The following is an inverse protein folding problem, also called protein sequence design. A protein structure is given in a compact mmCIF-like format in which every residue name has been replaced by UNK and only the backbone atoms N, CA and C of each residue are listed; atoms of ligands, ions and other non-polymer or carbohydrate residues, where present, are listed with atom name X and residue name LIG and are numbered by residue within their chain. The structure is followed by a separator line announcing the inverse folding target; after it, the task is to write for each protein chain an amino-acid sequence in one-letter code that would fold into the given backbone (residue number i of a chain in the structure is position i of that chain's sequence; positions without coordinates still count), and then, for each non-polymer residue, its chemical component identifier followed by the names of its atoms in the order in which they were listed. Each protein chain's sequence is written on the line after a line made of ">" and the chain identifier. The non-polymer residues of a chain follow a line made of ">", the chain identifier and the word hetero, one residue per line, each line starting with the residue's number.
data_IF_284008439475
#
_entry.id   IF_284008439475
#
_cell.length_a   1.000
_cell.length_b   1.000
_cell.length_c   1.000
_cell.angle_alpha   90.00
_cell.angle_beta   90.00
_cell.angle_gamma   90.00
#
_symmetry.space_group_name_H-M   'P 1'
#
loop_
_entity.id
_entity.type
_entity.pdbx_description
1 polymer ?
#
# COMPACT_ATOMS: atom_id res chain seq x y z
N UNK A 1 23.70 -28.01 31.54
CA UNK A 1 24.95 -27.70 30.94
C UNK A 1 24.48 -28.96 29.56
N UNK A 2 25.28 -28.56 28.61
CA UNK A 2 24.68 -29.77 27.56
C UNK A 2 23.12 -28.92 26.34
N UNK A 3 24.08 -27.60 26.29
CA UNK A 3 23.34 -27.37 24.85
C UNK A 3 24.00 -26.80 23.79
N UNK A 4 25.17 -27.65 23.34
CA UNK A 4 26.26 -27.10 22.73
C UNK A 4 26.72 -28.03 21.85
N UNK A 5 25.55 -28.86 21.42
CA UNK A 5 26.09 -30.34 19.81
C UNK A 5 25.28 -30.38 19.01
N UNK A 6 24.69 -29.47 18.53
CA UNK A 6 23.48 -29.68 17.11
C UNK A 6 23.66 -28.97 15.80
N UNK A 7 25.02 -27.72 16.11
CA UNK A 7 24.71 -26.89 14.82
C UNK A 7 26.03 -27.20 14.19
N UNK A 8 26.21 -28.13 13.57
CA UNK A 8 27.17 -28.84 12.27
C UNK A 8 26.72 -29.74 12.02
N UNK A 9 25.56 -29.52 10.31
CA UNK A 9 26.23 -29.22 9.38
C UNK A 9 25.28 -29.29 8.27
N UNK A 10 24.31 -27.90 7.68
CA UNK A 10 24.18 -27.52 6.48
C UNK A 10 23.38 -26.02 6.17
N UNK A 11 25.28 -25.25 6.14
CA UNK A 11 24.90 -23.68 5.95
C UNK A 11 24.66 -23.79 4.85
N UNK A 12 23.49 -23.58 3.91
CA UNK A 12 23.52 -23.19 2.49
C UNK A 12 23.94 -21.94 2.20
N UNK A 13 24.08 -21.94 0.62
CA UNK A 13 24.78 -20.44 0.34
C UNK A 13 23.97 -19.86 0.60
N UNK A 14 22.42 -19.55 0.20
CA UNK A 14 21.55 -18.28 0.27
C UNK A 14 21.97 -17.85 1.56
N UNK A 15 22.53 -18.23 2.73
CA UNK A 15 22.32 -17.89 4.05
C UNK A 15 23.71 -17.27 4.17
N UNK A 16 24.60 -17.30 3.56
CA UNK A 16 26.07 -16.73 3.07
C UNK A 16 25.89 -15.78 2.11
N UNK A 17 25.27 -15.32 1.28
CA UNK A 17 25.06 -14.42 -0.07
C UNK A 17 24.65 -13.10 0.38
N UNK A 18 25.50 -11.79 0.19
CA UNK A 18 25.22 -10.74 0.29
C UNK A 18 23.91 -10.31 -0.40
N UNK A 19 22.96 -10.08 0.16
CA UNK A 19 21.63 -9.73 -0.67
C UNK A 19 21.33 -8.44 -1.56
N UNK A 20 22.65 -7.44 -1.57
CA UNK A 20 22.82 -6.33 -2.18
C UNK A 20 23.68 -6.92 -3.63
N UNK A 21 24.37 -7.95 -3.72
CA UNK A 21 25.37 -8.32 -4.68
C UNK A 21 25.34 -9.58 -4.95
N UNK A 22 24.86 -10.42 -4.51
CA UNK A 22 24.33 -11.87 -3.88
C UNK A 22 25.04 -13.28 -4.36
N UNK A 23 26.90 -12.44 -4.18
CA UNK A 23 27.64 -13.18 -3.82
C UNK A 23 28.15 -13.62 -2.36
N UNK A 24 29.11 -14.80 -2.06
CA UNK A 24 29.39 -14.99 -0.82
C UNK A 24 29.87 -14.08 0.28
N UNK A 25 29.50 -13.69 1.13
CA UNK A 25 29.68 -12.42 1.90
C UNK A 25 31.18 -12.13 2.52
N UNK A 26 31.82 -11.38 2.01
CA UNK A 26 33.54 -10.98 2.45
C UNK A 26 33.32 -9.99 3.44
N UNK A 27 33.96 -10.73 4.62
CA UNK A 27 33.67 -9.71 6.25
C UNK A 27 32.48 -9.15 6.25
N UNK A 28 31.53 -10.32 6.81
CA UNK A 28 29.98 -10.10 6.98
C UNK A 28 30.49 -9.05 8.00
N UNK A 29 29.23 -7.81 7.89
CA UNK A 29 28.77 -6.92 8.59
C UNK A 29 27.56 -7.22 9.11
N UNK A 30 27.37 -7.49 10.64
CA UNK A 30 25.47 -7.54 10.91
C UNK A 30 25.77 -6.50 11.72
N UNK A 31 24.35 -5.91 11.06
CA UNK A 31 23.34 -4.85 11.24
C UNK A 31 23.16 -4.65 13.02
N UNK A 32 22.69 -3.89 13.72
CA UNK A 32 21.77 -4.04 15.04
C UNK A 32 20.47 -4.25 14.62
N UNK A 33 19.77 -4.36 13.37
CA UNK A 33 18.70 -4.84 12.44
C UNK A 33 18.44 -5.72 11.78
N UNK A 34 19.42 -7.07 12.55
CA UNK A 34 19.75 -8.59 12.08
C UNK A 34 19.94 -8.65 10.87
N UNK A 35 19.99 -7.48 9.82
CA UNK A 35 20.21 -8.13 8.38
C UNK A 35 22.16 -7.81 8.14
N UNK A 36 22.70 -8.69 7.54
CA UNK A 36 23.82 -8.88 6.97
C UNK A 36 24.24 -8.72 5.55
N UNK A 37 25.64 -7.98 5.61
CA UNK A 37 26.07 -7.54 3.96
C UNK A 37 27.73 -7.87 4.16
N UNK A 38 28.21 -8.24 2.87
CA UNK A 38 29.81 -7.71 3.14
C UNK A 38 30.24 -6.63 2.90
N UNK A 39 31.53 -6.32 3.47
CA UNK A 39 32.12 -5.50 3.68
C UNK A 39 32.30 -4.25 2.51
N UNK A 40 32.52 -4.92 1.53
CA UNK A 40 32.38 -3.93 0.29
C UNK A 40 30.95 -3.21 0.27
N UNK A 41 29.71 -3.63 -0.02
CA UNK A 41 28.38 -3.41 -0.28
C UNK A 41 27.86 -2.41 1.57
N UNK A 42 28.31 -3.16 2.14
CA UNK A 42 28.17 -2.13 3.56
C UNK A 42 28.81 -0.85 3.44
N UNK A 43 30.13 -0.26 2.91
CA UNK A 43 30.54 0.70 2.83
C UNK A 43 29.97 1.28 1.73
N UNK A 44 29.68 1.26 0.74
CA UNK A 44 29.21 1.37 -0.39
C UNK A 44 27.79 1.94 -0.09
N UNK A 45 26.96 1.37 0.71
CA UNK A 45 25.72 1.11 0.40
C UNK A 45 25.25 1.81 1.58
N UNK A 46 26.25 2.11 3.02
CA UNK A 46 25.82 2.08 4.14
C UNK A 46 26.47 3.10 4.13
N UNK A 47 27.92 3.46 4.63
CA UNK A 47 28.82 4.15 5.44
C UNK A 47 29.10 5.68 4.24
N UNK A 48 29.11 5.37 2.81
CA UNK A 48 29.19 6.40 2.07
C UNK A 48 27.79 7.29 1.86
N UNK A 49 26.79 6.66 2.19
CA UNK A 49 25.81 6.62 1.85
C UNK A 49 25.04 7.65 2.75
N UNK A 50 23.78 7.10 3.66
CA UNK A 50 23.52 7.97 4.33
C UNK A 50 23.09 7.05 5.99
N UNK A 51 24.23 6.02 6.13
CA UNK A 51 24.03 5.04 7.32
C UNK A 51 22.96 4.57 7.23
N UNK A 52 21.84 3.91 6.56
CA UNK A 52 20.52 3.03 6.79
C UNK A 52 20.95 1.45 5.91
N UNK A 53 20.15 0.80 7.00
CA UNK A 53 20.31 -0.24 6.18
C UNK A 53 19.17 -0.53 5.04
N UNK A 54 20.01 -0.67 3.76
CA UNK A 54 19.34 -0.83 2.52
C UNK A 54 18.03 -2.09 2.41
N UNK A 55 18.02 -3.31 3.53
CA UNK A 55 16.80 -4.29 3.46
C UNK A 55 15.66 -3.07 4.56
N UNK A 56 15.89 -2.64 5.41
CA UNK A 56 14.89 -2.26 6.48
C UNK A 56 14.42 -1.13 6.82
N UNK A 57 15.71 -0.18 6.29
CA UNK A 57 15.55 1.21 6.27
C UNK A 57 15.59 1.82 7.45
N UNK A 58 16.50 0.73 8.48
CA UNK A 58 16.62 1.38 10.19
C UNK A 58 17.76 2.42 9.61
N UNK A 59 18.21 3.53 10.63
CA UNK A 59 19.06 4.14 10.77
C UNK A 59 20.05 3.82 11.91
N UNK A 60 21.33 3.49 11.17
CA UNK A 60 22.29 3.04 11.83
C UNK A 60 23.47 3.95 12.45
N UNK A 61 23.64 5.42 11.99
CA UNK A 61 25.13 5.79 12.00
C UNK A 61 26.01 6.04 13.02
N UNK A 62 24.85 5.77 15.08
CA UNK A 62 25.64 5.77 16.11
C UNK A 62 26.55 4.16 16.34
N UNK A 63 25.58 3.50 15.34
CA UNK A 63 26.22 1.69 15.74
C UNK A 63 27.59 2.16 14.95
N UNK A 64 27.16 2.43 13.56
CA UNK A 64 28.36 2.52 12.70
C UNK A 64 29.73 2.90 13.46
N UNK A 65 29.96 4.20 14.21
CA UNK A 65 30.79 5.34 14.52
C UNK A 65 31.34 4.70 15.57
N UNK A 66 30.95 4.07 16.66
CA UNK A 66 31.06 3.05 17.41
C UNK A 66 31.62 1.91 16.75
N UNK A 67 31.54 0.94 15.95
CA UNK A 67 31.74 0.05 15.55
C UNK A 67 33.07 -0.14 14.57
N UNK A 68 33.35 0.76 14.40
CA UNK A 68 34.69 1.84 12.98
C UNK A 68 35.34 2.09 14.74
N UNK A 69 35.17 2.66 15.43
CA UNK A 69 36.09 2.80 16.48
C UNK A 69 36.56 1.89 17.31
N UNK A 70 35.89 1.24 17.34
CA UNK A 70 36.10 -0.70 18.32
C UNK A 70 36.67 -1.57 17.81
N UNK A 71 36.81 -1.34 15.86
CA UNK A 71 37.66 -2.27 14.94
C UNK A 71 36.26 -3.95 15.05
N UNK A 72 35.19 -3.34 15.35
CA UNK A 72 34.55 -4.16 15.59
C UNK A 72 33.13 -4.61 14.42
N UNK A 73 33.08 -3.67 13.16
CA UNK A 73 32.28 -3.91 12.30
C UNK A 73 31.95 -5.66 11.58
N UNK A 74 33.22 -6.34 11.87
CA UNK A 74 33.33 -7.61 11.13
C UNK A 74 32.22 -8.36 12.24
N UNK A 75 31.60 -8.92 11.96
CA UNK A 75 31.32 -10.16 12.64
C UNK A 75 32.55 -11.61 12.31
N UNK A 76 33.36 -11.95 12.92
CA UNK A 76 34.48 -12.93 12.98
C UNK A 76 34.08 -13.85 12.96
N UNK A 77 33.17 -14.02 13.81
CA UNK A 77 32.00 -15.54 13.92
C UNK A 77 31.78 -16.09 12.70
N UNK A 78 31.00 -15.23 12.45
CA UNK A 78 30.48 -15.55 10.76
C UNK A 78 31.33 -15.75 9.72
N UNK A 79 32.56 -15.11 9.59
CA UNK A 79 33.59 -14.79 8.78
C UNK A 79 34.35 -15.96 8.63
N UNK A 80 34.38 -16.55 9.83
CA UNK A 80 35.19 -17.90 10.32
C UNK A 80 34.60 -18.99 9.62
N UNK A 81 33.09 -18.63 9.88
CA UNK A 81 31.57 -20.29 9.21
C UNK A 81 32.16 -20.36 7.96
N UNK A 82 31.90 -18.84 7.07
CA UNK A 82 31.69 -19.01 5.93
C UNK A 82 32.74 -19.17 5.42
N UNK A 83 34.35 -18.90 5.58
CA UNK A 83 35.56 -19.15 5.50
C UNK A 83 35.61 -20.73 5.02
N UNK A 84 34.95 -21.43 6.55
CA UNK A 84 34.96 -23.06 6.69
C UNK A 84 34.10 -23.65 5.61
N UNK A 85 32.80 -22.79 5.34
CA UNK A 85 31.84 -23.64 4.56
C UNK A 85 32.23 -23.80 3.40
N UNK A 86 32.30 -22.43 2.82
CA UNK A 86 32.33 -21.96 0.85
C UNK A 86 33.87 -21.22 0.84
N UNK A 87 35.16 -22.28 1.15
CA UNK A 87 36.14 -21.31 0.91
C UNK A 87 36.53 -21.26 -0.48
N UNK A 88 36.35 -22.10 -1.72
CA UNK A 88 36.33 -22.03 -3.22
C UNK A 88 35.30 -20.55 -3.62
N UNK A 89 34.13 -20.65 -2.73
CA UNK A 89 33.52 -18.78 -3.60
C UNK A 89 34.19 -17.87 -2.88
N UNK A 90 34.37 -18.33 -1.80
CA UNK A 90 35.44 -16.62 -1.16
C UNK A 90 37.00 -16.44 -1.62
N UNK A 91 37.26 -17.62 -2.29
CA UNK A 91 38.53 -17.77 -2.68
C UNK A 91 38.67 -16.69 -4.74
N UNK A 92 37.79 -17.37 -5.33
CA UNK A 92 37.39 -16.68 -6.36
C UNK A 92 36.39 -15.41 -6.35
N UNK A 93 35.84 -14.68 -5.14
CA UNK A 93 35.90 -13.63 -4.97
C UNK A 93 36.25 -12.73 -4.62
N UNK A 94 37.73 -13.35 -3.64
CA UNK A 94 38.75 -12.25 -3.19
C UNK A 94 39.61 -12.13 -4.43
N UNK A 95 40.00 -13.07 -5.68
CA UNK A 95 40.54 -12.47 -6.83
C UNK A 95 40.01 -11.73 -7.78
N UNK A 96 38.79 -11.67 -7.42
CA UNK A 96 38.28 -10.64 -8.42
C UNK A 96 37.29 -11.47 -9.77
N UNK A 97 37.49 -12.25 -9.53
CA UNK A 97 36.39 -13.49 -10.52
C UNK A 97 34.95 -13.34 -10.49
N UNK A 98 34.60 -12.73 -11.47
CA UNK A 98 33.08 -12.82 -10.89
C UNK A 98 32.63 -14.30 -11.99
N UNK A 99 31.61 -15.04 -10.80
CA UNK A 99 31.29 -16.19 -10.66
C UNK A 99 30.29 -16.13 -11.90
N UNK A 100 30.83 -16.31 -13.23
CA UNK A 100 30.05 -16.37 -14.14
C UNK A 100 29.31 -17.45 -14.48
N UNK A 101 29.00 -18.50 -13.22
CA UNK A 101 28.08 -19.75 -13.23
C UNK A 101 26.61 -19.83 -12.81
N UNK A 102 25.68 -19.01 -14.19
CA UNK A 102 24.44 -19.34 -14.39
C UNK A 102 24.09 -20.70 -14.23
N UNK A 103 25.41 -21.56 -13.70
CA UNK A 103 25.15 -23.07 -13.81
C UNK A 103 25.23 -23.49 -12.22
N UNK A 104 23.81 -24.15 -11.52
CA UNK A 104 23.40 -25.15 -10.78
C UNK A 104 23.06 -24.44 -9.19
N UNK A 105 21.37 -23.82 -9.17
CA UNK A 105 20.73 -24.65 -8.19
C UNK A 105 20.91 -23.88 -6.89
N UNK A 106 20.38 -22.48 -6.84
CA UNK A 106 19.64 -21.76 -5.81
C UNK A 106 18.75 -21.12 -6.19
N UNK A 107 18.33 -20.86 -7.80
CA UNK A 107 17.12 -20.46 -7.74
C UNK A 107 16.02 -19.98 -6.44
N UNK A 108 15.80 -18.20 -6.64
CA UNK A 108 15.05 -17.90 -5.54
C UNK A 108 13.65 -19.05 -6.31
N UNK A 109 13.10 -20.05 -5.35
CA UNK A 109 11.89 -20.83 -5.79
C UNK A 109 11.21 -19.39 -5.98
N UNK A 110 10.24 -18.96 -7.11
CA UNK A 110 9.41 -18.02 -7.15
C UNK A 110 8.05 -18.98 -6.95
N UNK A 111 7.47 -19.03 -5.93
CA UNK A 111 6.30 -19.50 -5.32
C UNK A 111 5.61 -18.89 -6.45
N UNK A 112 4.46 -19.81 -7.25
CA UNK A 112 3.95 -19.20 -7.78
C UNK A 112 2.83 -19.03 -7.55
N UNK A 113 2.39 -17.49 -6.84
CA UNK A 113 1.77 -16.88 -5.99
C UNK A 113 -0.01 -16.83 -6.90
N UNK A 114 -0.06 -17.35 -7.97
CA UNK A 114 -0.93 -17.74 -8.97
C UNK A 114 -1.00 -18.44 -10.44
N UNK A 115 -2.15 -18.96 -10.87
CA UNK A 115 -2.01 -19.45 -11.65
C UNK A 115 -1.89 -18.24 -12.70
N UNK A 116 -1.23 -18.42 -14.00
CA UNK A 116 -0.72 -17.52 -15.05
C UNK A 116 -2.39 -17.04 -15.50
N UNK A 117 -2.37 -15.42 -15.68
CA UNK A 117 -4.22 -15.20 -16.15
C UNK A 117 -5.05 -14.96 -15.05
N UNK A 118 -4.93 -16.03 -13.81
CA UNK A 118 -5.91 -15.61 -12.73
C UNK A 118 -6.17 -14.34 -12.62
N UNK A 119 -4.63 -13.39 -12.16
CA UNK A 119 -5.25 -12.18 -11.41
C UNK A 119 -6.17 -11.10 -12.87
N UNK A 120 -5.89 -11.51 -13.74
CA UNK A 120 -6.31 -10.86 -15.20
C UNK A 120 -7.67 -11.29 -15.65
N UNK A 121 -8.60 -12.54 -14.94
CA UNK A 121 -9.56 -13.13 -14.71
C UNK A 121 -10.14 -12.30 -13.74
N UNK A 122 -9.66 -12.16 -12.14
CA UNK A 122 -10.31 -11.20 -11.43
C UNK A 122 -10.73 -10.10 -11.93
N UNK A 123 -9.73 -9.43 -11.86
CA UNK A 123 -9.41 -7.84 -12.33
C UNK A 123 -10.61 -7.84 -13.35
N UNK A 124 -10.56 -7.89 -14.61
CA UNK A 124 -12.11 -8.18 -15.75
C UNK A 124 -13.55 -8.34 -15.09
N UNK A 125 -13.47 -9.54 -14.02
CA UNK A 125 -14.62 -9.44 -13.40
C UNK A 125 -15.18 -8.85 -12.67
N UNK A 126 -14.27 -8.35 -11.44
CA UNK A 126 -14.34 -7.00 -11.06
C UNK A 126 -14.64 -5.69 -11.85
N UNK A 127 -14.05 -5.35 -12.78
CA UNK A 127 -14.55 -4.42 -13.83
C UNK A 127 -16.01 -4.20 -13.85
N UNK A 128 -16.52 -5.77 -14.59
CA UNK A 128 -17.56 -6.28 -15.06
C UNK A 128 -19.14 -6.35 -13.84
N UNK A 129 -18.81 -6.51 -12.62
CA UNK A 129 -19.50 -6.13 -11.40
C UNK A 129 -19.71 -4.48 -11.38
N UNK A 130 -18.17 -3.42 -11.16
CA UNK A 130 -18.35 -2.25 -10.91
C UNK A 130 -19.41 -2.00 -12.33
N UNK A 131 -19.08 -1.92 -13.36
CA UNK A 131 -19.66 -1.54 -14.54
C UNK A 131 -21.40 -1.94 -14.51
N UNK A 132 -21.67 -3.13 -13.82
CA UNK A 132 -23.26 -3.53 -13.40
C UNK A 132 -23.97 -2.69 -12.61
N UNK A 133 -23.19 -2.30 -11.43
CA UNK A 133 -23.75 -1.90 -10.23
C UNK A 133 -23.85 -0.19 -10.61
N UNK A 134 -22.87 0.42 -11.80
CA UNK A 134 -22.91 1.58 -11.82
C UNK A 134 -24.13 2.07 -13.22
N UNK A 135 -24.85 1.06 -14.33
CA UNK A 135 -25.52 0.76 -14.80
C UNK A 135 -27.31 0.75 -14.06
N UNK A 136 -27.17 0.03 -13.18
CA UNK A 136 -28.17 -0.03 -12.17
C UNK A 136 -28.44 1.13 -11.24
N UNK A 137 -27.51 2.26 -10.72
CA UNK A 137 -27.31 3.74 -10.17
C UNK A 137 -27.83 4.41 -11.30
N UNK A 138 -27.39 4.29 -12.50
CA UNK A 138 -27.77 5.40 -13.21
C UNK A 138 -29.43 5.35 -13.76
N UNK A 139 -29.65 4.13 -14.22
CA UNK A 139 -31.47 3.96 -14.24
C UNK A 139 -31.92 4.08 -12.53
N UNK A 140 -31.50 3.73 -11.47
CA UNK A 140 -32.41 4.06 -10.56
C UNK A 140 -32.53 5.81 -10.15
N UNK A 141 -31.23 6.49 -10.58
CA UNK A 141 -30.93 8.07 -11.00
C UNK A 141 -32.08 8.71 -11.90
N UNK A 142 -32.21 7.94 -12.92
CA UNK A 142 -33.09 8.55 -13.58
C UNK A 142 -34.52 8.40 -13.59
N UNK A 143 -35.06 6.86 -12.99
CA UNK A 143 -36.32 7.07 -12.18
C UNK A 143 -36.88 8.25 -11.21
N UNK A 144 -35.53 8.42 -10.12
CA UNK A 144 -35.34 9.12 -8.84
C UNK A 144 -36.01 10.67 -9.81
N UNK A 145 -35.19 11.01 -10.67
CA UNK A 145 -35.78 12.63 -11.32
C UNK A 145 -36.73 12.65 -12.00
N UNK A 146 -37.15 11.82 -12.89
CA UNK A 146 -38.31 11.47 -13.48
C UNK A 146 -39.25 11.28 -12.04
N UNK A 147 -39.29 11.14 -11.10
CA UNK A 147 -39.97 11.17 -10.38
C UNK A 147 -40.20 12.66 -9.26
N UNK A 148 -39.26 13.19 -9.06
CA UNK A 148 -39.25 13.99 -8.37
C UNK A 148 -39.79 15.10 -9.33
N UNK A 149 -39.71 15.17 -11.02
CA UNK A 149 -40.39 16.48 -11.94
C UNK A 149 -41.17 16.17 -11.72
N UNK A 150 -42.68 15.24 -11.72
CA UNK A 150 -43.76 14.59 -11.01
C UNK A 150 -44.09 15.44 -9.89
N UNK A 151 -43.83 15.25 -8.71
CA UNK A 151 -43.90 15.79 -7.47
C UNK A 151 -43.71 17.00 -7.53
N UNK A 152 -42.87 17.95 -8.23
CA UNK A 152 -42.65 19.26 -8.40
C UNK A 152 -43.87 19.85 -9.23
N UNK A 153 -43.92 19.29 -10.77
CA UNK A 153 -45.26 19.64 -11.06
C UNK A 153 -46.53 19.64 -10.30
N UNK A 154 -47.03 18.80 -9.47
CA UNK A 154 -47.91 18.11 -9.07
C UNK A 154 -48.52 19.36 -7.73
N UNK A 155 -46.72 19.88 -6.81
CA UNK A 155 -46.82 20.65 -5.93
C UNK A 155 -47.21 22.03 -6.46
N UNK A 156 -46.82 22.52 -7.71
CA UNK A 156 -46.73 23.70 -7.86
C UNK A 156 -48.04 24.13 -8.86
N UNK A 157 -48.66 22.68 -9.23
CA UNK A 157 -50.15 22.92 -9.59
C UNK A 157 -51.20 23.28 -8.41
N UNK A 158 -50.71 22.83 -7.13
CA UNK A 158 -51.72 22.89 -5.87
C UNK A 158 -51.34 24.21 -5.38
N UNK A 159 -50.41 24.55 -5.45
CA UNK A 159 -49.90 25.79 -5.14
C UNK A 159 -50.33 27.15 -5.93
N UNK A 160 -50.57 27.04 -7.21
CA UNK A 160 -51.00 27.93 -7.98
C UNK A 160 -52.80 27.49 -7.79
N UNK A 161 -53.39 26.76 -7.19
CA UNK A 161 -54.82 26.20 -6.44
C UNK A 161 -55.29 27.56 -5.73
N UNK A 162 -54.24 26.76 -4.78
CA UNK A 162 -53.86 27.82 -3.43
C UNK A 162 -54.47 29.18 -3.28
N UNK A 163 -53.21 29.72 -4.16
CA UNK A 163 -53.11 30.88 -4.52
C UNK A 163 -54.78 31.66 -4.76
N UNK A 164 -55.24 31.10 -5.75
CA UNK A 164 -56.15 31.32 -6.63
C UNK A 164 -57.23 31.26 -5.63
N UNK A 165 -58.02 30.16 -4.64
CA UNK A 165 -58.80 30.41 -3.51
C UNK A 165 -58.04 31.53 -2.94
N UNK A 166 -57.18 31.57 -2.10
CA UNK A 166 -56.67 32.51 -1.23
C UNK A 166 -56.94 34.00 -2.03
N UNK A 167 -56.93 34.23 -2.94
CA UNK A 167 -57.43 35.73 -4.00
C UNK A 167 -58.63 35.81 -3.94
N UNK A 168 -59.66 34.80 -4.32
CA UNK A 168 -60.95 34.87 -4.21
C UNK A 168 -62.04 34.79 -3.14
N UNK A 169 -61.05 34.06 -1.75
CA UNK A 169 -61.48 34.38 -0.74
C UNK A 169 -61.47 36.06 -0.08
N UNK A 170 -60.39 36.34 -0.28
CA UNK A 170 -59.72 37.79 0.06
C UNK A 170 -60.77 38.73 -0.64
N UNK A 171 -60.98 38.82 -1.88
CA UNK A 171 -61.98 39.13 -2.57
C UNK A 171 -63.48 39.65 -2.48
N UNK A 172 -63.78 38.44 -1.56
CA UNK A 172 -65.19 38.18 -0.90
C UNK A 172 -65.13 38.72 0.44
N UNK A 173 -64.12 38.51 1.02
CA UNK A 173 -63.76 39.26 2.41
C UNK A 173 -64.15 41.25 2.06
N UNK A 174 -63.39 42.00 1.61
CA UNK A 174 -63.22 42.85 0.83
C UNK A 174 -64.83 43.70 0.65
N UNK A 175 -65.08 42.55 -0.11
CA UNK A 175 -66.61 43.18 -0.76
C UNK A 175 -67.90 42.72 0.78
N UNK A 176 -67.70 41.71 1.39
CA UNK A 176 -68.03 41.84 3.08
C UNK A 176 -68.20 42.91 3.49
N UNK A 177 -66.86 43.25 3.95
CA UNK A 177 -66.48 44.52 4.59
C UNK A 177 -67.43 45.73 4.27
N UNK A 178 -67.43 45.84 3.08
CA UNK A 178 -67.95 47.34 2.13
C UNK A 178 -69.36 47.36 2.44
N UNK A 179 -69.74 45.65 2.06
CA UNK A 179 -71.17 46.19 2.41
C UNK A 179 -71.75 46.65 4.21
N UNK A 180 -70.78 45.41 4.57
CA UNK A 180 -70.84 46.03 6.46
C UNK A 180 -70.50 47.26 6.98
N UNK A 181 -69.72 48.13 5.91
CA UNK A 181 -69.71 49.62 6.18
C UNK A 181 -70.97 50.63 5.71
N UNK A 182 -71.46 50.12 4.68
CA UNK A 182 -72.76 51.14 3.49
C UNK A 182 -73.84 50.61 5.13
N UNK A 183 -73.95 49.05 5.17
CA UNK A 183 -75.24 49.26 6.80
C UNK A 183 -74.71 49.97 7.75
N UNK A 184 -74.02 49.94 8.15
CA UNK A 184 -73.94 51.05 9.74
C UNK A 184 -73.38 52.20 9.24
N UNK A 185 -73.77 52.93 7.61
CA UNK A 185 -73.72 54.37 7.75
C UNK A 185 -75.04 55.11 7.53
N UNK A 186 -75.59 53.89 7.45
CA UNK A 186 -77.35 53.95 6.97
C UNK A 186 -78.21 54.29 7.84
N UNK A 187 -77.72 53.66 9.25
CA UNK A 187 -78.08 53.81 10.44
C UNK A 187 -77.54 55.03 10.97
#
# INVERSE_FOLDING_TARGET
>A
FKMEALVSSNLRFSDCACPVCLSVLIEPVTMPCDHELCMPCFKQNVEEANFTCPLCRKRISTWVRRATRTNSLVNTKRWCQIQKAFPDKVQKRLQGVEDDQTSDEEFISITPLSEPGAIRDEYMKELHRVSAMKKEQEVEEDASRNLIQQLTEEENEKERERRRIEMEDEAFAHNLSSDFAQVSSAH
#
